data_IF_815134600031
#
_entry.id   IF_815134600031
#
_cell.length_a   1.000
_cell.length_b   1.000
_cell.length_c   1.000
_cell.angle_alpha   90.00
_cell.angle_beta   90.00
_cell.angle_gamma   90.00
#
_symmetry.space_group_name_H-M   'P 1'
#
loop_
_entity.id
_entity.type
_entity.pdbx_description
1 polymer ?
#
# COMPACT_ATOMS: atom_id res chain seq x y z
N UNK A 1 4.24 -4.56 -3.63
CA UNK A 1 4.01 -3.79 -2.66
C UNK A 1 2.96 -4.13 -1.45
N UNK A 2 2.33 -4.22 -1.62
CA UNK A 2 1.33 -5.43 -0.58
C UNK A 2 2.07 -6.13 0.56
N UNK A 3 2.94 -7.01 -0.03
CA UNK A 3 3.60 -7.77 1.00
C UNK A 3 4.57 -6.98 1.93
N UNK A 4 5.40 -5.99 0.86
CA UNK A 4 6.30 -4.70 1.84
C UNK A 4 5.48 -4.03 2.64
N UNK A 5 4.34 -3.72 2.29
CA UNK A 5 3.71 -2.45 3.55
C UNK A 5 3.37 -3.33 5.07
N UNK A 6 3.39 -4.68 4.81
CA UNK A 6 3.02 -5.80 6.28
C UNK A 6 4.20 -6.33 6.87
N UNK A 7 5.64 -5.84 6.32
CA UNK A 7 6.66 -6.57 6.81
C UNK A 7 7.51 -4.97 7.41
N UNK A 8 7.65 -5.07 8.72
CA UNK A 8 8.84 -4.11 9.22
C UNK A 8 9.85 -3.99 8.98
N UNK A 9 10.43 -2.52 8.51
CA UNK A 9 11.50 -2.67 7.61
C UNK A 9 12.07 -2.91 5.98
N UNK A 10 10.77 -2.68 5.14
CA UNK A 10 10.21 -3.07 3.94
C UNK A 10 9.84 -2.23 2.96
N UNK A 11 9.80 -0.74 2.95
CA UNK A 11 8.80 0.36 2.49
C UNK A 11 9.26 0.45 0.77
N UNK A 12 7.59 -0.29 0.83
CA UNK A 12 7.19 0.24 -0.63
C UNK A 12 7.73 0.94 -1.33
N UNK A 13 8.31 2.26 -1.21
CA UNK A 13 8.43 3.30 -1.91
C UNK A 13 10.07 2.88 -2.55
N UNK A 14 11.09 2.13 -1.76
CA UNK A 14 11.99 1.48 -1.70
C UNK A 14 11.98 0.46 -3.12
N UNK A 15 10.99 -0.30 -2.74
CA UNK A 15 10.72 -1.47 -3.84
C UNK A 15 10.15 -0.84 -4.89
N UNK A 16 9.34 -0.26 -5.14
CA UNK A 16 9.08 0.69 -6.24
C UNK A 16 10.33 1.17 -6.93
N UNK A 17 11.32 1.79 -6.24
CA UNK A 17 12.35 2.29 -6.81
C UNK A 17 12.67 1.02 -7.36
N UNK A 18 13.82 0.03 -7.01
CA UNK A 18 14.65 -1.24 -7.20
C UNK A 18 13.23 -1.62 -8.37
N UNK A 19 12.34 -1.76 -8.38
CA UNK A 19 11.60 -2.57 -9.33
C UNK A 19 11.43 -1.73 -10.62
N UNK A 20 11.55 -0.54 -10.21
CA UNK A 20 11.91 1.09 -12.04
C UNK A 20 10.32 1.24 -11.78
N UNK A 21 9.24 0.87 -11.01
CA UNK A 21 7.87 1.54 -11.04
C UNK A 21 7.64 2.82 -10.66
N UNK A 22 8.66 3.03 -9.25
CA UNK A 22 8.25 4.14 -8.82
C UNK A 22 8.10 5.78 -9.86
N UNK A 23 9.14 5.74 -11.05
CA UNK A 23 9.14 7.27 -10.92
C UNK A 23 7.28 6.98 -12.35
N UNK A 24 7.08 5.94 -13.12
CA UNK A 24 5.66 5.63 -13.51
C UNK A 24 4.43 6.30 -12.17
N UNK A 25 4.71 5.44 -11.04
CA UNK A 25 3.97 5.44 -10.10
C UNK A 25 3.40 7.18 -9.43
N UNK A 26 4.65 7.82 -9.61
CA UNK A 26 5.01 9.07 -8.97
C UNK A 26 3.86 10.13 -9.77
N UNK A 27 4.48 9.67 -11.33
CA UNK A 27 3.54 10.74 -12.41
C UNK A 27 2.39 10.17 -12.31
N UNK A 28 2.05 9.39 -12.79
CA UNK A 28 0.52 8.52 -12.42
C UNK A 28 -0.14 9.18 -11.61
N UNK A 29 0.49 9.12 -10.51
CA UNK A 29 -0.58 9.90 -9.48
C UNK A 29 -0.68 11.49 -9.51
N UNK A 30 0.70 11.99 -10.30
CA UNK A 30 0.48 12.97 -10.20
C UNK A 30 -0.53 14.00 -11.29
N UNK A 31 -0.66 12.90 -12.08
CA UNK A 31 -1.75 13.12 -13.28
C UNK A 31 -3.01 13.19 -13.30
N UNK A 32 -3.66 12.38 -12.18
CA UNK A 32 -5.23 12.48 -11.65
C UNK A 32 -5.61 13.69 -10.86
N UNK A 33 -6.47 14.24 -11.73
CA UNK A 33 -7.11 15.76 -11.19
C UNK A 33 -8.55 15.21 -11.38
N UNK A 34 -9.16 14.21 -10.60
CA UNK A 34 -10.70 14.39 -10.08
C UNK A 34 -11.22 14.53 -11.48
N UNK A 35 -11.27 15.17 -12.32
CA UNK A 35 -12.34 16.08 -13.05
C UNK A 35 -13.07 14.95 -14.03
N UNK A 36 -12.90 13.59 -13.91
CA UNK A 36 -13.61 12.38 -14.36
C UNK A 36 -14.44 12.35 -13.50
N UNK A 37 -14.50 12.50 -12.41
CA UNK A 37 -16.02 12.04 -11.30
C UNK A 37 -16.69 13.19 -11.80
N UNK A 38 -17.02 14.52 -12.52
CA UNK A 38 -17.60 15.58 -12.98
C UNK A 38 -18.67 15.10 -14.17
N UNK A 39 -19.05 14.42 -14.69
CA UNK A 39 -20.01 13.66 -15.36
C UNK A 39 -20.33 12.71 -14.69
N UNK A 40 -19.89 12.15 -13.56
CA UNK A 40 -20.70 11.18 -13.12
C UNK A 40 -21.94 12.19 -12.26
N UNK A 41 -21.54 12.27 -11.85
CA UNK A 41 -22.89 13.75 -10.99
C UNK A 41 -24.00 14.67 -12.43
N UNK A 42 -23.81 14.23 -13.20
CA UNK A 42 -24.49 14.31 -14.55
C UNK A 42 -25.23 13.17 -14.74
N UNK A 43 -24.94 11.84 -14.35
CA UNK A 43 -25.40 10.91 -15.03
C UNK A 43 -24.71 10.36 -17.14
N UNK A 44 -23.47 11.18 -17.24
CA UNK A 44 -23.04 10.92 -18.07
C UNK A 44 -22.37 9.55 -18.49
N UNK A 45 -22.22 8.62 -18.42
CA UNK A 45 -21.59 7.48 -18.09
C UNK A 45 -20.77 7.28 -18.94
N UNK A 46 -20.71 7.85 -20.74
CA UNK A 46 -19.58 7.70 -21.44
C UNK A 46 -18.91 9.07 -21.18
N UNK A 47 -18.88 9.91 -21.13
CA UNK A 47 -17.66 11.15 -20.43
C UNK A 47 -17.63 10.87 -19.47
N UNK A 48 -17.45 10.32 -18.30
CA UNK A 48 -16.87 9.44 -16.94
C UNK A 48 -15.82 8.61 -17.31
N UNK A 49 -16.13 7.39 -18.19
CA UNK A 49 -15.29 6.37 -18.86
C UNK A 49 -14.03 7.01 -19.46
N UNK A 50 -14.62 7.90 -20.56
CA UNK A 50 -13.30 8.37 -21.68
C UNK A 50 -12.46 8.61 -20.13
N UNK A 51 -12.76 10.01 -19.71
CA UNK A 51 -12.22 10.72 -18.65
C UNK A 51 -11.09 9.97 -17.62
N UNK A 52 -12.18 8.93 -17.07
CA UNK A 52 -11.15 8.07 -16.09
C UNK A 52 -9.80 7.23 -17.10
N UNK A 53 -10.04 7.06 -18.31
CA UNK A 53 -9.26 6.34 -18.87
C UNK A 53 -7.83 6.95 -19.04
N UNK A 54 -8.26 8.37 -20.03
CA UNK A 54 -7.09 9.43 -20.15
C UNK A 54 -6.39 9.59 -18.85
N UNK A 55 -6.89 9.98 -17.23
CA UNK A 55 -6.42 10.69 -16.22
C UNK A 55 -5.44 9.30 -15.22
N UNK A 56 -6.30 7.94 -15.39
CA UNK A 56 -5.78 6.83 -14.51
C UNK A 56 -5.12 5.80 -15.45
N UNK A 57 -3.81 5.25 -15.10
CA UNK A 57 -2.94 4.61 -16.11
C UNK A 57 -3.65 2.94 -15.15
N UNK A 58 -5.05 2.78 -15.72
CA UNK A 58 -5.36 1.52 -15.24
C UNK A 58 -4.27 0.07 -14.91
N UNK A 59 -3.28 0.32 -16.32
CA UNK A 59 -1.91 -0.90 -16.09
C UNK A 59 -1.48 -1.36 -15.12
N UNK A 60 -0.55 0.01 -14.40
CA UNK A 60 -0.35 0.53 -13.29
C UNK A 60 -1.08 -0.22 -12.15
N UNK A 61 -2.38 0.82 -11.96
CA UNK A 61 -3.03 0.50 -10.51
C UNK A 61 -3.62 -0.60 -10.59
N UNK A 62 -4.36 -1.66 -11.64
CA UNK A 62 -5.11 -2.49 -11.21
C UNK A 62 -3.80 -3.78 -10.41
N UNK A 63 -3.26 -4.02 -11.54
CA UNK A 63 -2.22 -5.27 -10.96
C UNK A 63 -1.50 -4.60 -9.34
N UNK A 64 -1.17 -3.42 -9.38
CA UNK A 64 -0.84 -2.61 -8.29
C UNK A 64 -1.59 -3.14 -6.95
N UNK A 65 -3.08 -2.39 -7.02
CA UNK A 65 -3.99 -2.58 -6.20
C UNK A 65 -4.67 -4.11 -5.45
N UNK A 66 -4.28 -4.97 -6.60
CA UNK A 66 -4.79 -6.20 -6.30
C UNK A 66 -3.98 -7.05 -5.98
N UNK A 67 -2.07 -6.77 -5.93
CA UNK A 67 -1.59 -7.56 -4.93
C UNK A 67 -1.32 -6.60 -4.20
N UNK A 68 -1.53 -5.81 -3.83
CA UNK A 68 -2.15 -5.07 -1.97
C UNK A 68 -3.06 -5.63 -1.53
N UNK A 69 -3.84 -6.04 -2.05
CA UNK A 69 -5.47 -6.48 -1.66
C UNK A 69 -4.92 -8.13 -1.38
N UNK A 70 -4.51 -8.57 -2.10
CA UNK A 70 -3.93 -9.93 -1.65
C UNK A 70 -2.96 -10.48 -0.69
N UNK A 71 -1.94 -9.58 -0.51
CA UNK A 71 -0.88 -10.03 0.14
C UNK A 71 -1.72 -9.23 1.81
N UNK A 72 -2.27 -8.42 1.97
CA UNK A 72 -3.09 -7.77 3.33
C UNK A 72 -4.03 -9.32 3.96
N UNK A 73 -4.79 -9.65 2.63
CA UNK A 73 -5.98 -11.14 3.15
C UNK A 73 -4.89 -12.01 2.95
N UNK A 74 -3.97 -12.36 2.50
CA UNK A 74 -2.72 -13.53 3.18
C UNK A 74 -1.73 -13.85 4.23
N UNK A 75 -1.45 -12.06 4.37
CA UNK A 75 -0.86 -11.76 5.61
C UNK A 75 -1.69 -11.92 7.01
N UNK A 76 -3.04 -11.64 6.68
CA UNK A 76 -3.97 -11.60 7.56
C UNK A 76 -4.10 -12.46 8.34
N UNK A 77 -4.80 -13.79 7.66
CA UNK A 77 -4.97 -15.18 7.83
C UNK A 77 -3.73 -15.81 8.25
N UNK A 78 -2.59 -15.48 7.90
CA UNK A 78 -1.07 -15.88 8.47
C UNK A 78 -1.04 -15.50 10.33
N UNK A 79 -1.21 -13.71 10.13
CA UNK A 79 -0.76 -13.54 11.36
C UNK A 79 -2.43 -14.21 12.70
N UNK A 80 -3.33 -14.44 11.98
CA UNK A 80 -4.55 -14.66 12.67
C UNK A 80 -4.53 -16.53 13.23
N UNK A 81 -3.45 -17.52 12.34
CA UNK A 81 -2.81 -18.49 12.12
C UNK A 81 -1.92 -18.87 13.20
N UNK A 82 -1.10 -17.76 13.00
CA UNK A 82 -0.11 -17.91 14.45
C UNK A 82 -0.33 -17.13 15.29
N UNK A 83 -1.56 -16.22 15.95
CA UNK A 83 -1.70 -15.66 17.24
C UNK A 83 -2.91 -17.56 17.94
N UNK A 84 -3.13 -18.28 17.05
CA UNK A 84 -4.22 -19.30 17.40
C UNK A 84 -3.23 -20.15 17.92
N UNK A 85 -2.27 -20.38 17.15
CA UNK A 85 -1.29 -21.77 17.28
C UNK A 85 0.04 -21.40 18.01
N UNK A 86 0.46 -20.31 18.15
CA UNK A 86 1.69 -19.94 18.61
C UNK A 86 1.32 -18.85 19.54
N UNK A 87 0.58 -18.14 19.97
CA UNK A 87 0.14 -16.97 20.96
C UNK A 87 1.50 -15.86 21.45
N UNK A 88 2.15 -17.09 22.27
CA UNK A 88 3.12 -16.45 23.04
C UNK A 88 4.38 -16.10 22.07
N UNK A 89 4.80 -16.54 21.08
CA UNK A 89 5.79 -16.11 20.04
C UNK A 89 5.35 -15.33 19.24
N UNK A 90 3.90 -15.25 18.60
CA UNK A 90 3.50 -14.04 18.13
C UNK A 90 3.36 -12.83 18.62
N UNK A 91 2.96 -12.78 19.97
CA UNK A 91 3.21 -11.27 20.86
C UNK A 91 4.37 -10.66 21.38
N UNK A 92 5.43 -11.90 21.67
CA UNK A 92 7.07 -11.79 21.75
C UNK A 92 7.46 -10.86 20.83
N UNK A 93 7.02 -11.45 19.07
CA UNK A 93 7.29 -10.62 18.02
C UNK A 93 7.01 -9.19 17.86
N UNK A 94 5.62 -9.14 17.99
CA UNK A 94 4.64 -7.92 18.03
C UNK A 94 5.26 -6.94 18.76
N UNK A 95 5.79 -7.50 20.26
CA UNK A 95 6.25 -6.63 21.31
C UNK A 95 7.50 -6.28 21.07
N UNK A 96 8.41 -6.96 20.51
CA UNK A 96 9.89 -6.57 20.21
C UNK A 96 10.20 -5.32 19.16
N UNK A 97 9.14 -5.49 18.07
CA UNK A 97 8.85 -4.73 17.22
C UNK A 97 8.73 -3.17 17.76
N UNK A 98 7.49 -3.11 18.37
CA UNK A 98 7.22 -1.96 19.00
C UNK A 98 8.34 -1.38 19.78
N UNK A 99 9.09 -1.81 20.54
CA UNK A 99 10.04 -1.85 21.72
C UNK A 99 11.18 -1.16 20.96
N UNK A 100 11.52 -1.92 19.63
CA UNK A 100 12.59 -1.44 18.66
C UNK A 100 12.44 -0.20 18.16
N UNK A 101 10.93 -0.24 17.66
CA UNK A 101 10.44 1.31 16.74
C UNK A 101 10.97 2.34 17.84
N UNK A 102 9.83 2.72 19.19
CA UNK A 102 10.02 3.26 20.39
C UNK A 102 11.47 3.83 20.42
N UNK A 103 12.38 2.68 20.92
CA UNK A 103 13.81 2.75 20.88
C UNK A 103 14.43 3.54 19.86
N UNK A 104 14.13 3.77 18.71
CA UNK A 104 14.69 4.33 17.55
C UNK A 104 14.33 5.44 17.07
N UNK A 105 13.08 6.32 17.34
CA UNK A 105 12.04 7.35 17.63
C UNK A 105 12.81 7.99 18.66
N UNK A 106 12.63 7.66 19.83
CA UNK A 106 13.47 8.32 21.36
C UNK A 106 15.24 8.59 20.88
N UNK A 107 15.55 8.22 20.33
CA UNK A 107 17.17 8.11 20.03
C UNK A 107 16.90 9.52 18.90
N UNK A 108 16.26 9.79 18.17
CA UNK A 108 15.81 10.87 16.93
C UNK A 108 15.35 11.92 17.49
N UNK A 109 14.52 12.04 18.60
CA UNK A 109 14.27 13.07 19.36
C UNK A 109 15.15 13.92 20.30
N UNK A 110 16.12 13.48 21.17
CA UNK A 110 17.05 13.79 22.09
C UNK A 110 18.64 14.38 21.57
N UNK A 111 18.73 14.15 19.59
CA UNK A 111 19.67 14.59 19.07
C UNK A 111 19.56 15.76 18.04
#
# INVERSE_FOLDING_TARGET
>A
MGTADTIPGVSGGTMALITGIYERLVHSISKISFKFLKPLFRGDLRSFTRLAREEIDFELFIPLLTGIGMAVLTVSRIISFMITYYAAYTYAFFLGLILASAYLVFNKIDG
#
